data_IF_418145777576
#
_entry.id   IF_418145777576
#
_cell.length_a   1.000
_cell.length_b   1.000
_cell.length_c   1.000
_cell.angle_alpha   90.00
_cell.angle_beta   90.00
_cell.angle_gamma   90.00
#
_symmetry.space_group_name_H-M   'P 1'
#
loop_
_entity.id
_entity.type
_entity.pdbx_description
1 polymer ?
#
# COMPACT_ATOMS: atom_id res chain seq x y z
N UNK A 1 23.85 45.22 -42.25
CA UNK A 1 24.76 44.63 -41.46
C UNK A 1 24.70 44.63 -39.96
N UNK A 2 24.57 46.12 -39.70
CA UNK A 2 24.48 46.35 -37.89
C UNK A 2 23.73 46.55 -37.24
N UNK A 3 23.04 46.29 -37.97
CA UNK A 3 21.21 45.98 -37.27
C UNK A 3 21.03 44.76 -37.07
N UNK A 4 21.68 43.69 -37.80
CA UNK A 4 21.64 42.06 -38.03
C UNK A 4 22.58 41.75 -37.06
N UNK A 5 23.87 42.07 -36.69
CA UNK A 5 24.63 42.15 -35.37
C UNK A 5 23.53 42.62 -34.52
N UNK A 6 22.80 43.87 -33.98
CA UNK A 6 22.29 43.91 -33.00
C UNK A 6 21.00 43.00 -32.24
N UNK A 7 20.45 42.76 -33.89
CA UNK A 7 19.66 41.75 -33.37
C UNK A 7 19.65 40.00 -32.76
N UNK A 8 20.84 40.14 -33.23
CA UNK A 8 21.57 38.83 -33.03
C UNK A 8 22.37 38.66 -31.29
N UNK A 9 22.70 40.04 -31.49
CA UNK A 9 23.38 40.15 -29.72
C UNK A 9 22.21 40.29 -29.29
N UNK A 10 21.11 40.85 -29.17
CA UNK A 10 19.47 41.07 -28.08
C UNK A 10 19.10 39.38 -28.21
N UNK A 11 18.95 38.56 -29.29
CA UNK A 11 18.30 37.14 -29.14
C UNK A 11 19.86 36.65 -27.70
N UNK A 12 20.99 36.22 -28.07
CA UNK A 12 21.87 35.66 -27.21
C UNK A 12 21.93 35.84 -26.17
N UNK A 13 21.25 37.49 -25.29
CA UNK A 13 21.22 38.13 -24.45
C UNK A 13 20.09 37.83 -23.35
N UNK A 14 18.91 37.36 -24.67
CA UNK A 14 17.95 37.09 -23.99
C UNK A 14 17.82 35.46 -23.75
N UNK A 15 19.08 35.13 -24.23
CA UNK A 15 18.86 33.48 -24.27
C UNK A 15 19.85 33.36 -22.90
N UNK A 16 20.90 33.70 -22.78
CA UNK A 16 21.48 33.79 -21.25
C UNK A 16 20.70 34.13 -19.96
N UNK A 17 19.52 34.86 -20.20
CA UNK A 17 18.86 35.34 -19.06
C UNK A 17 17.59 34.43 -18.87
N UNK A 18 17.46 33.72 -20.21
CA UNK A 18 16.02 32.34 -19.49
C UNK A 18 17.21 30.89 -19.09
N UNK A 19 18.87 30.87 -19.40
CA UNK A 19 19.10 29.82 -18.83
C UNK A 19 19.85 30.12 -17.72
N UNK A 20 19.98 31.09 -16.97
CA UNK A 20 19.79 31.60 -15.73
C UNK A 20 18.78 31.37 -14.71
N UNK A 21 17.47 31.40 -14.91
CA UNK A 21 16.44 31.41 -14.71
C UNK A 21 16.09 29.88 -14.15
N UNK A 22 16.60 28.96 -16.18
CA UNK A 22 15.96 27.87 -15.38
C UNK A 22 17.35 26.88 -14.75
N UNK A 23 18.58 27.72 -14.54
CA UNK A 23 19.53 27.32 -13.50
C UNK A 23 18.90 27.34 -11.77
N UNK A 24 18.55 28.55 -11.90
CA UNK A 24 17.85 28.84 -10.24
C UNK A 24 16.88 28.16 -9.99
N UNK A 25 16.14 27.31 -10.37
CA UNK A 25 14.73 26.93 -10.31
C UNK A 25 15.26 25.46 -10.18
N UNK A 26 16.25 25.16 -10.72
CA UNK A 26 16.55 23.29 -10.64
C UNK A 26 16.82 23.02 -9.68
N UNK A 27 17.96 23.77 -8.37
CA UNK A 27 17.84 23.22 -6.97
C UNK A 27 16.25 22.74 -6.17
N UNK A 28 15.50 24.21 -6.68
CA UNK A 28 14.41 24.08 -6.14
C UNK A 28 13.62 22.56 -6.32
N UNK A 29 13.41 22.68 -8.12
CA UNK A 29 12.83 21.18 -8.36
C UNK A 29 12.91 19.78 -7.78
N UNK A 30 14.71 19.54 -7.88
CA UNK A 30 15.45 18.50 -7.19
C UNK A 30 14.60 18.52 -5.67
N UNK A 31 14.86 19.68 -5.13
CA UNK A 31 14.60 19.44 -3.04
C UNK A 31 13.19 18.86 -3.23
N UNK A 32 11.78 19.13 -4.22
CA UNK A 32 11.22 19.26 -4.38
C UNK A 32 10.62 17.65 -4.45
N UNK A 33 10.99 17.08 -5.67
CA UNK A 33 11.16 15.82 -5.93
C UNK A 33 12.06 14.92 -4.70
N UNK A 34 13.04 15.41 -4.58
CA UNK A 34 13.27 14.35 -2.91
C UNK A 34 12.65 14.48 -2.03
N UNK A 35 11.86 15.41 -1.69
CA UNK A 35 11.60 15.57 -0.62
C UNK A 35 9.27 14.42 -1.08
N UNK A 36 9.07 14.89 -2.25
CA UNK A 36 7.79 13.59 -2.89
C UNK A 36 8.56 12.22 -2.53
N UNK A 37 9.54 11.81 -3.17
CA UNK A 37 10.15 10.53 -2.51
C UNK A 37 10.00 10.29 -1.57
N UNK A 38 10.29 11.13 -0.16
CA UNK A 38 10.44 10.65 0.68
C UNK A 38 8.69 10.60 1.63
N UNK A 39 7.93 11.36 1.23
CA UNK A 39 6.39 11.42 1.28
C UNK A 39 5.98 10.24 1.18
N UNK A 40 6.15 9.79 -0.43
CA UNK A 40 6.15 8.51 -0.84
C UNK A 40 6.41 7.18 -0.36
N UNK A 41 7.79 7.25 0.26
CA UNK A 41 8.01 6.08 1.04
C UNK A 41 7.35 6.13 2.10
N UNK A 42 7.21 7.46 2.63
CA UNK A 42 6.47 7.53 4.15
C UNK A 42 4.87 7.26 4.21
N UNK A 43 4.55 7.33 3.14
CA UNK A 43 2.52 7.02 2.53
C UNK A 43 2.25 5.79 3.32
N UNK A 44 2.26 4.34 3.18
CA UNK A 44 2.31 3.32 4.00
C UNK A 44 2.25 3.83 5.79
N UNK A 45 2.91 4.20 6.31
CA UNK A 45 3.15 4.88 7.56
C UNK A 45 2.32 5.66 8.41
N UNK A 46 1.62 6.75 7.36
CA UNK A 46 0.33 7.61 7.57
C UNK A 46 -0.61 6.92 7.39
N UNK A 47 -0.73 6.02 6.43
CA UNK A 47 -2.07 5.74 5.75
C UNK A 47 -2.81 4.87 6.69
N UNK A 48 -4.10 5.09 7.40
CA UNK A 48 -4.69 3.88 8.54
C UNK A 48 -4.87 2.72 7.81
N UNK A 49 -5.30 2.55 6.59
CA UNK A 49 -5.43 0.95 5.93
C UNK A 49 -4.18 0.19 5.88
N UNK A 50 -3.02 0.50 6.77
CA UNK A 50 -1.97 0.04 6.67
C UNK A 50 -1.37 -0.64 7.96
N UNK A 51 -2.39 0.31 9.31
CA UNK A 51 -2.62 0.22 10.56
C UNK A 51 -2.89 -1.25 11.20
N UNK A 52 -1.90 -2.23 11.77
CA UNK A 52 -2.12 -3.42 12.40
C UNK A 52 -3.60 -3.92 12.93
N UNK A 53 -3.79 -2.43 14.18
CA UNK A 53 -5.04 -2.29 14.92
C UNK A 53 -6.29 -2.19 13.40
N UNK A 54 -6.18 -1.36 12.83
CA UNK A 54 -7.56 -1.03 11.44
C UNK A 54 -8.03 -2.54 10.97
N UNK A 55 -6.82 -2.98 10.48
CA UNK A 55 -6.56 -4.18 9.38
C UNK A 55 -7.77 -5.39 10.65
N UNK A 56 -6.90 -5.68 11.83
CA UNK A 56 -6.97 -6.70 12.61
C UNK A 56 -8.53 -6.39 12.93
N UNK A 57 -9.16 -5.24 12.88
CA UNK A 57 -10.68 -4.69 13.63
C UNK A 57 -11.39 -5.11 12.53
N UNK A 58 -11.05 -4.76 10.82
CA UNK A 58 -12.10 -5.22 9.60
C UNK A 58 -11.86 -6.58 9.29
N UNK A 59 -11.11 -7.10 9.31
CA UNK A 59 -10.45 -8.64 9.97
C UNK A 59 -11.76 -9.50 11.12
N UNK A 60 -11.70 -8.66 11.63
CA UNK A 60 -12.93 -9.24 13.23
C UNK A 60 -14.44 -9.12 12.62
N UNK A 61 -15.02 -7.78 12.14
CA UNK A 61 -15.83 -7.44 11.42
C UNK A 61 -16.32 -8.46 10.32
N UNK A 62 -15.09 -8.96 9.76
CA UNK A 62 -15.86 -10.11 8.99
C UNK A 62 -15.50 -11.59 8.92
N UNK A 63 -15.56 -11.52 10.46
CA UNK A 63 -15.96 -13.26 11.26
C UNK A 63 -17.31 -13.46 10.44
N UNK A 64 -17.88 -14.90 10.07
CA UNK A 64 -18.80 -15.44 10.03
C UNK A 64 -19.90 -15.51 11.22
N UNK A 65 -19.07 -15.91 12.35
CA UNK A 65 -20.17 -16.66 13.13
C UNK A 65 -18.88 -16.56 14.78
N UNK A 66 -19.28 -16.64 15.99
CA UNK A 66 -18.35 -16.49 16.48
C UNK A 66 -18.05 -18.34 16.87
N UNK A 67 -18.11 -19.19 15.50
CA UNK A 67 -17.20 -20.72 15.39
C UNK A 67 -15.88 -20.35 14.51
N UNK A 68 -15.63 -19.24 14.79
CA UNK A 68 -14.85 -18.40 13.78
C UNK A 68 -13.36 -18.15 14.85
N UNK A 69 -12.45 -17.84 14.93
CA UNK A 69 -11.41 -17.81 15.99
C UNK A 69 -10.16 -17.28 15.15
N UNK A 70 -9.72 -16.18 15.35
CA UNK A 70 -8.03 -16.06 14.90
C UNK A 70 -7.15 -16.17 16.19
N UNK A 71 -6.27 -17.11 15.86
CA UNK A 71 -5.14 -17.63 16.82
C UNK A 71 -4.09 -16.85 16.99
N UNK A 72 -3.57 -16.31 15.85
CA UNK A 72 -2.47 -15.39 15.41
C UNK A 72 -2.79 -14.27 14.33
N UNK A 73 -1.87 -13.33 14.68
CA UNK A 73 -1.74 -12.10 14.01
C UNK A 73 -0.42 -11.54 13.72
N UNK A 74 0.00 -11.63 12.62
CA UNK A 74 1.42 -10.77 12.15
C UNK A 74 1.58 -10.17 10.73
N UNK A 75 1.89 -9.12 11.13
CA UNK A 75 2.78 -8.10 9.81
C UNK A 75 3.58 -7.76 9.97
N UNK A 76 3.85 -7.94 8.84
CA UNK A 76 5.60 -7.38 8.05
C UNK A 76 4.84 -5.96 7.26
N UNK A 77 6.31 -5.46 7.17
CA UNK A 77 5.91 -4.29 6.32
C UNK A 77 5.29 -4.74 4.56
N UNK A 78 6.03 -6.02 3.94
CA UNK A 78 5.02 -6.68 2.87
C UNK A 78 4.19 -7.79 3.19
N UNK A 79 3.99 -8.64 4.14
CA UNK A 79 2.57 -9.14 4.67
C UNK A 79 2.25 -9.35 5.80
N UNK A 80 0.77 -9.50 5.26
CA UNK A 80 0.24 -10.66 6.84
C UNK A 80 -0.24 -11.56 6.51
N UNK A 81 0.42 -12.20 8.00
CA UNK A 81 -0.39 -13.75 8.10
C UNK A 81 -1.08 -13.61 9.23
N UNK A 82 -2.24 -14.67 8.74
CA UNK A 82 -3.32 -14.57 10.05
C UNK A 82 -3.88 -16.40 9.85
N UNK A 83 -3.43 -16.78 11.52
CA UNK A 83 -3.43 -18.20 12.06
C UNK A 83 -5.05 -18.01 12.32
N UNK A 84 -6.00 -19.20 12.04
CA UNK A 84 -7.05 -18.86 12.82
C UNK A 84 -7.53 -20.26 12.94
N UNK A 85 -8.73 -20.81 13.27
CA UNK A 85 -9.40 -22.41 13.91
C UNK A 85 -10.73 -22.13 13.46
N UNK A 86 -11.43 -22.69 12.74
CA UNK A 86 -13.05 -23.09 12.45
C UNK A 86 -13.56 -24.18 12.66
N UNK A 87 -14.51 -24.34 13.20
CA UNK A 87 -15.82 -25.48 14.02
C UNK A 87 -15.79 -26.36 12.44
N UNK A 88 -15.87 -25.77 10.93
CA UNK A 88 -15.89 -26.38 9.82
C UNK A 88 -15.08 -25.83 9.01
N UNK A 89 -14.39 -26.60 8.04
CA UNK A 89 -13.91 -25.73 6.50
C UNK A 89 -15.17 -24.68 5.71
N UNK A 90 -16.13 -25.25 5.50
CA UNK A 90 -16.98 -24.07 4.86
C UNK A 90 -17.21 -22.74 6.16
N UNK A 91 -16.59 -23.03 6.66
CA UNK A 91 -17.12 -21.75 8.25
C UNK A 91 -15.73 -20.89 7.38
N UNK A 92 -14.31 -21.48 7.15
CA UNK A 92 -13.08 -20.70 6.81
C UNK A 92 -12.97 -20.48 5.67
N UNK A 93 -14.03 -20.96 4.62
CA UNK A 93 -13.50 -20.43 2.99
C UNK A 93 -15.08 -19.23 3.36
N UNK A 94 -15.83 -19.22 3.66
CA UNK A 94 -16.96 -18.28 4.08
C UNK A 94 -16.15 -16.94 4.52
N UNK A 95 -15.26 -16.90 5.81
CA UNK A 95 -14.65 -16.18 6.13
C UNK A 95 -13.33 -15.26 5.06
N UNK A 96 -12.96 -15.84 4.27
CA UNK A 96 -11.84 -15.44 3.22
C UNK A 96 -12.62 -14.95 2.04
N UNK A 97 -14.16 -15.44 2.08
CA UNK A 97 -15.21 -14.37 1.07
C UNK A 97 -15.52 -13.31 1.11
N UNK A 98 -15.75 -13.63 2.50
CA UNK A 98 -16.02 -11.87 3.57
C UNK A 98 -14.85 -10.81 3.09
N UNK A 99 -13.65 -11.50 3.60
CA UNK A 99 -12.32 -10.82 3.21
C UNK A 99 -12.40 -9.82 2.16
N UNK A 100 -12.20 -11.16 1.12
CA UNK A 100 -12.19 -10.26 0.01
C UNK A 100 -13.36 -9.15 -0.74
N UNK A 101 -14.47 -9.67 -0.17
CA UNK A 101 -15.37 -8.49 -0.83
C UNK A 101 -15.22 -7.06 0.49
N UNK A 102 -14.97 -7.23 1.72
CA UNK A 102 -14.55 -5.87 2.83
C UNK A 102 -14.00 -4.94 1.92
N UNK A 103 -14.16 -3.46 1.10
CA UNK A 103 -13.83 -2.70 0.64
C UNK A 103 -12.72 -1.98 1.87
N UNK A 104 -12.52 -2.05 3.29
CA UNK A 104 -11.52 -1.52 3.68
C UNK A 104 -10.18 -2.58 3.67
N UNK A 105 -10.54 -3.32 3.58
CA UNK A 105 -9.79 -4.17 3.04
C UNK A 105 -8.93 -4.54 1.50
N UNK A 106 -9.60 -4.44 0.89
CA UNK A 106 -8.31 -3.77 -0.27
C UNK A 106 -7.77 -3.70 -0.78
N UNK A 107 -6.83 -3.05 0.49
CA UNK A 107 -5.50 -2.50 0.13
C UNK A 107 -4.52 -3.72 -0.02
N UNK A 108 -4.67 -4.98 0.44
CA UNK A 108 -4.37 -6.29 0.09
C UNK A 108 -4.62 -7.29 -0.33
N UNK A 109 -4.15 -8.30 -1.31
CA UNK A 109 -4.78 -9.24 -1.53
C UNK A 109 -4.61 -10.34 -0.54
N UNK A 110 -5.78 -11.11 0.01
CA UNK A 110 -5.89 -12.16 0.42
C UNK A 110 -5.86 -13.63 0.00
N UNK A 111 -4.96 -14.52 0.10
CA UNK A 111 -5.21 -15.65 0.11
C UNK A 111 -5.11 -16.92 1.11
N UNK A 112 -6.07 -17.84 1.13
CA UNK A 112 -5.58 -18.68 2.46
C UNK A 112 -5.62 -20.28 1.54
N UNK A 113 -4.58 -20.98 2.13
CA UNK A 113 -3.91 -22.11 1.85
C UNK A 113 -5.10 -23.16 2.22
N UNK A 114 -5.41 -24.48 1.55
CA UNK A 114 -6.30 -25.23 1.97
C UNK A 114 -6.76 -25.60 3.75
N UNK A 115 -7.84 -25.44 4.12
CA UNK A 115 -8.02 -25.46 5.76
C UNK A 115 -7.27 -26.82 5.97
N UNK A 116 -6.03 -26.94 6.90
CA UNK A 116 -5.93 -28.30 8.11
C UNK A 116 -7.27 -29.07 8.61
N UNK A 117 -8.17 -30.17 8.74
CA UNK A 117 -8.89 -30.55 9.31
C UNK A 117 -7.80 -31.22 10.66
N UNK A 118 -8.91 -30.92 11.53
CA UNK A 118 -7.79 -31.65 13.25
C UNK A 118 -8.66 -32.88 13.40
N UNK A 119 -8.11 -33.74 14.34
CA UNK A 119 -8.83 -34.49 15.31
C UNK A 119 -10.05 -34.43 15.45
N UNK A 120 -10.23 -33.14 15.85
CA UNK A 120 -11.62 -32.66 16.48
C UNK A 120 -12.35 -32.31 15.23
N UNK A 121 -13.09 -32.54 14.34
CA UNK A 121 -13.02 -31.69 12.87
C UNK A 121 -13.18 -30.23 13.01
N UNK A 122 -11.92 -29.88 13.31
CA UNK A 122 -11.51 -28.39 13.54
C UNK A 122 -11.12 -28.14 12.14
N UNK A 123 -11.16 -27.34 11.52
CA UNK A 123 -10.44 -26.73 10.63
C UNK A 123 -9.71 -25.48 11.03
N UNK A 124 -8.63 -25.97 10.50
CA UNK A 124 -7.33 -24.68 11.51
C UNK A 124 -7.22 -24.29 9.63
N UNK A 125 -7.21 -22.92 9.65
CA UNK A 125 -6.56 -22.25 8.17
C UNK A 125 -5.67 -21.20 8.29
N UNK A 126 -4.54 -20.79 7.13
CA UNK A 126 -3.58 -19.71 7.51
C UNK A 126 -4.05 -19.03 6.18
N UNK A 127 -4.54 -17.45 7.02
CA UNK A 127 -4.37 -16.45 5.34
C UNK A 127 -2.77 -15.39 5.09
N UNK A 128 -2.63 -15.20 3.86
CA UNK A 128 -1.32 -14.48 4.00
C UNK A 128 -2.35 -13.57 2.81
N UNK A 129 -2.08 -12.42 2.98
CA UNK A 129 -1.91 -10.39 2.86
C UNK A 129 -0.85 -10.34 2.37
N UNK A 130 -1.20 -10.11 0.87
CA UNK A 130 0.04 -8.92 0.30
C UNK A 130 -0.41 -7.69 -0.13
N UNK A 131 0.12 -6.70 0.17
CA UNK A 131 -0.24 -5.37 -0.30
C UNK A 131 -0.10 -5.46 -1.89
N UNK A 132 -1.11 -4.90 -2.64
CA UNK A 132 -1.11 -4.64 -3.80
C UNK A 132 -0.26 -4.25 -5.15
#
# INVERSE_FOLDING_TARGET
LVLLFAYLGLLRFQLGRLDRRIARDTPGTEFVRATEAKWKALAPAIDPHYYPVEILQHLFESLPSADVRITSYNQSARQISVDGEANTAALAYEFIDKIKKNPELRTFQFDMAAPRILPNNHAQFRLEGKPK
#
